data_IF_989531168928
#
_entry.id   IF_989531168928
#
_cell.length_a   1.000
_cell.length_b   1.000
_cell.length_c   1.000
_cell.angle_alpha   90.00
_cell.angle_beta   90.00
_cell.angle_gamma   90.00
#
_symmetry.space_group_name_H-M   'P 1'
#
loop_
_entity.id
_entity.type
_entity.pdbx_description
1 polymer ?
#
# COMPACT_ATOMS: atom_id res chain seq x y z
N UNK A 1 17.68 0.62 2.69
CA UNK A 1 18.12 2.55 3.86
C UNK A 1 16.74 2.65 3.39
N UNK A 2 15.26 2.86 3.78
CA UNK A 2 13.91 4.09 3.68
C UNK A 2 14.86 5.16 3.96
N UNK A 3 15.50 6.00 2.88
CA UNK A 3 15.84 7.02 3.17
C UNK A 3 16.83 7.71 3.94
N UNK A 4 17.79 8.81 4.06
CA UNK A 4 18.17 9.84 5.24
C UNK A 4 17.52 10.07 6.42
N UNK A 5 16.04 10.19 6.38
CA UNK A 5 15.48 10.74 7.24
C UNK A 5 14.90 10.12 8.23
N UNK A 6 14.89 10.21 9.31
CA UNK A 6 13.89 9.81 10.50
C UNK A 6 12.61 9.55 10.16
N UNK A 7 12.23 8.28 10.19
CA UNK A 7 10.72 8.24 10.48
C UNK A 7 10.08 8.26 11.91
N UNK A 8 9.21 9.61 11.87
CA UNK A 8 8.74 9.74 12.89
C UNK A 8 7.09 8.80 13.14
N UNK A 9 7.39 8.05 14.04
CA UNK A 9 5.75 7.07 14.39
C UNK A 9 5.20 8.55 15.19
N UNK A 10 4.03 8.39 15.06
CA UNK A 10 2.88 9.22 15.85
C UNK A 10 1.41 8.13 15.55
N UNK A 11 0.89 8.22 17.50
CA UNK A 11 -0.10 7.71 17.09
C UNK A 11 -1.37 8.33 16.30
N UNK A 12 -2.47 7.39 15.88
CA UNK A 12 -3.54 7.88 14.65
C UNK A 12 -4.31 8.71 15.60
N UNK A 13 -4.61 10.15 15.52
CA UNK A 13 -5.65 10.77 15.62
C UNK A 13 -6.76 10.81 15.66
N UNK A 14 -7.26 10.01 14.40
CA UNK A 14 -7.94 9.62 14.02
C UNK A 14 -8.90 7.82 14.90
N UNK A 15 -10.55 8.21 15.39
CA UNK A 15 -10.21 6.86 15.89
C UNK A 15 -10.60 6.06 14.79
N UNK A 16 -10.29 4.82 15.15
CA UNK A 16 -9.97 3.77 14.59
C UNK A 16 -11.49 2.59 14.71
N UNK A 17 -12.87 3.23 13.45
CA UNK A 17 -13.63 2.38 13.94
C UNK A 17 -13.44 1.29 13.68
N UNK A 18 -14.37 0.10 14.48
CA UNK A 18 -14.18 -1.01 14.08
C UNK A 18 -14.81 -1.29 12.73
N UNK A 19 -13.89 -1.73 12.00
CA UNK A 19 -14.33 -2.44 11.01
C UNK A 19 -15.37 -3.37 10.68
N UNK A 20 -16.45 -3.22 9.80
CA UNK A 20 -17.80 -4.18 9.76
C UNK A 20 -16.69 -6.03 9.57
N UNK A 21 -16.95 -6.38 10.27
CA UNK A 21 -15.74 -8.02 10.47
C UNK A 21 -16.06 -8.33 9.33
N UNK A 22 -17.46 -8.50 8.61
CA UNK A 22 -17.81 -9.03 6.39
C UNK A 22 -16.59 -8.59 5.98
N UNK A 23 -15.63 -7.13 6.09
CA UNK A 23 -14.32 -6.91 5.24
C UNK A 23 -13.07 -7.22 5.77
N UNK A 24 -13.31 -8.14 6.73
CA UNK A 24 -11.97 -8.52 7.03
C UNK A 24 -11.66 -9.88 6.16
N UNK A 25 -10.80 -10.32 6.01
CA UNK A 25 -10.31 -11.97 5.39
C UNK A 25 -10.83 -12.89 6.25
N UNK A 26 -11.61 -13.81 5.32
CA UNK A 26 -12.71 -14.99 5.70
C UNK A 26 -11.99 -16.20 5.46
N UNK A 27 -11.38 -16.02 4.95
CA UNK A 27 -10.69 -17.38 4.67
C UNK A 27 -8.70 -17.03 4.94
N UNK A 28 -8.01 -18.18 4.35
CA UNK A 28 -6.42 -18.62 5.32
C UNK A 28 -5.89 -17.74 3.87
N UNK A 29 -6.48 -18.15 2.52
CA UNK A 29 -5.36 -17.44 1.87
C UNK A 29 -6.10 -16.03 1.20
N UNK A 30 -7.22 -15.28 1.96
CA UNK A 30 -7.14 -14.07 1.63
C UNK A 30 -6.59 -13.35 3.05
N UNK A 31 -6.44 -14.34 4.34
CA UNK A 31 -5.37 -13.38 5.06
C UNK A 31 -4.13 -13.29 4.45
N UNK A 32 -3.31 -14.28 3.67
CA UNK A 32 -2.34 -14.62 3.62
C UNK A 32 -1.82 -13.58 2.61
N UNK A 33 -3.23 -13.08 1.05
CA UNK A 33 -3.11 -11.58 0.73
C UNK A 33 -3.23 -10.69 1.04
N UNK A 34 -3.42 -10.41 2.42
CA UNK A 34 -3.56 -9.30 2.99
C UNK A 34 -2.29 -9.09 3.56
N UNK A 35 -1.75 -10.40 4.44
CA UNK A 35 -0.24 -10.16 5.04
C UNK A 35 0.84 -9.80 4.03
N UNK A 36 0.61 -9.86 2.70
CA UNK A 36 1.87 -9.93 1.42
C UNK A 36 1.42 -8.31 0.98
N UNK A 37 0.24 -8.01 1.40
CA UNK A 37 -0.16 -6.59 -0.05
C UNK A 37 -0.09 -5.68 1.26
N UNK A 38 0.81 -4.35 0.89
CA UNK A 38 0.95 -3.12 1.26
C UNK A 38 -0.36 -1.89 0.80
N UNK A 39 -0.63 -1.35 1.46
CA UNK A 39 -1.26 0.13 1.11
C UNK A 39 -0.89 1.13 1.18
N UNK A 40 -0.28 2.03 0.01
CA UNK A 40 0.05 3.25 -0.28
C UNK A 40 -1.31 4.52 -0.36
N UNK A 41 -0.29 5.28 0.47
CA UNK A 41 -1.72 6.75 -0.04
C UNK A 41 -0.63 7.93 -0.73
N UNK A 42 -0.92 9.21 -0.85
CA UNK A 42 -0.60 10.22 -1.17
C UNK A 42 0.57 10.08 -1.98
N UNK A 43 0.92 9.43 -3.04
CA UNK A 43 1.37 9.00 -4.75
C UNK A 43 1.13 10.18 -5.19
N UNK A 44 2.15 11.17 -5.99
CA UNK A 44 2.04 12.03 -6.92
C UNK A 44 1.48 11.13 -8.45
N UNK A 45 0.71 11.92 -8.72
CA UNK A 45 -0.64 12.03 -10.28
C UNK A 45 0.47 11.73 -11.69
N UNK A 46 1.94 12.32 -11.66
CA UNK A 46 2.62 12.06 -12.33
C UNK A 46 3.75 10.39 -12.41
N UNK A 47 3.33 9.68 -11.24
CA UNK A 47 4.01 8.56 -11.09
C UNK A 47 3.51 6.98 -11.35
N UNK A 48 3.79 6.65 -12.49
CA UNK A 48 3.43 5.48 -13.58
C UNK A 48 3.22 4.75 -12.57
N UNK A 49 2.38 3.64 -12.88
CA UNK A 49 2.52 2.14 -11.94
C UNK A 49 3.48 1.17 -12.20
N UNK A 50 4.48 1.68 -13.65
CA UNK A 50 5.80 1.36 -13.78
C UNK A 50 6.90 1.63 -12.56
N UNK A 51 6.92 3.19 -12.47
CA UNK A 51 7.55 3.61 -11.36
C UNK A 51 7.57 3.38 -10.32
N UNK A 52 6.17 3.27 -9.62
CA UNK A 52 6.29 2.18 -8.32
C UNK A 52 6.68 1.30 -8.06
N UNK A 53 6.28 0.38 -9.19
CA UNK A 53 6.80 -1.37 -9.40
C UNK A 53 7.96 -0.86 -9.13
N UNK A 54 8.74 -0.78 -10.29
CA UNK A 54 10.45 -0.47 -9.90
C UNK A 54 11.49 -0.23 -8.95
N UNK A 55 10.39 1.18 -8.14
CA UNK A 55 10.60 1.40 -6.93
C UNK A 55 11.01 0.55 -5.85
N UNK A 56 9.56 -0.11 -5.69
CA UNK A 56 9.57 -1.47 -4.42
C UNK A 56 10.27 -2.66 -4.88
N UNK A 57 10.44 -2.80 -6.03
CA UNK A 57 11.13 -4.11 -6.36
C UNK A 57 12.91 -3.72 -6.37
N UNK A 58 13.15 -2.35 -6.46
CA UNK A 58 14.31 -1.98 -6.16
C UNK A 58 15.35 -2.41 -4.40
N UNK A 59 14.01 -2.29 -3.58
CA UNK A 59 14.38 -1.93 -2.23
C UNK A 59 14.05 -3.02 -1.68
N UNK A 60 12.36 -3.42 -1.68
CA UNK A 60 11.62 -4.11 -0.65
C UNK A 60 11.58 -5.94 -1.43
N UNK A 61 12.03 -6.09 -2.60
CA UNK A 61 11.62 -7.43 -3.09
C UNK A 61 10.28 -7.51 -4.01
N UNK A 62 10.38 -8.86 -4.81
CA UNK A 62 9.95 -8.55 -6.35
C UNK A 62 8.04 -8.39 -5.94
N UNK A 63 7.56 -7.52 -6.74
CA UNK A 63 5.78 -7.22 -6.93
C UNK A 63 5.24 -8.41 -7.99
N UNK A 64 4.41 -9.43 -7.25
CA UNK A 64 3.68 -10.01 -7.90
C UNK A 64 2.75 -9.42 -8.48
N UNK A 65 1.97 -8.48 -7.53
CA UNK A 65 0.55 -7.93 -8.26
C UNK A 65 1.03 -6.15 -7.84
N UNK A 66 0.70 -5.53 -8.11
CA UNK A 66 0.18 -3.43 -8.03
C UNK A 66 -1.16 -3.16 -8.55
N UNK A 67 -2.06 -2.50 -8.06
CA UNK A 67 -3.12 -1.57 -8.28
C UNK A 67 -2.85 -0.38 -8.03
N UNK A 68 -2.78 0.59 -8.82
CA UNK A 68 -2.34 1.63 -8.64
C UNK A 68 -3.58 2.63 -9.15
N UNK A 69 -4.56 3.42 -8.23
CA UNK A 69 -5.87 3.88 -8.57
C UNK A 69 -5.87 5.36 -8.08
N UNK A 70 -6.43 6.03 -9.14
CA UNK A 70 -6.24 7.34 -9.13
C UNK A 70 -7.52 7.73 -10.06
N UNK A 71 -8.27 9.33 -9.54
CA UNK A 71 -9.50 10.01 -9.77
C UNK A 71 -8.85 11.57 -10.32
N UNK A 72 -9.68 12.13 -10.86
CA UNK A 72 -9.75 13.54 -11.12
C UNK A 72 -9.98 14.52 -9.99
N UNK A 73 -10.52 13.88 -9.25
CA UNK A 73 -11.02 14.63 -7.53
C UNK A 73 -10.01 14.88 -6.43
N UNK A 74 -9.67 13.38 -6.56
CA UNK A 74 -8.03 13.87 -5.51
C UNK A 74 -6.88 14.57 -5.95
N UNK A 75 -6.37 15.08 -4.75
CA UNK A 75 -5.10 15.75 -5.60
C UNK A 75 -3.83 14.14 -5.72
N UNK A 76 -4.18 13.28 -4.60
CA UNK A 76 -2.91 12.09 -4.58
C UNK A 76 -3.62 10.42 -5.21
N UNK A 77 -2.81 9.93 -5.62
CA UNK A 77 -2.96 8.39 -6.10
C UNK A 77 -2.92 7.58 -4.31
N UNK A 78 -3.44 6.37 -4.77
CA UNK A 78 -3.23 5.57 -3.47
C UNK A 78 -2.83 3.73 -4.22
N UNK A 79 -2.43 3.26 -3.93
CA UNK A 79 -1.85 1.61 -4.44
C UNK A 79 -1.90 0.76 -3.83
N UNK A 80 -2.31 -0.09 -3.58
CA UNK A 80 -2.16 -1.79 -3.26
C UNK A 80 -1.04 -2.15 -4.08
N UNK A 81 -0.32 -3.02 -3.22
CA UNK A 81 1.18 -3.74 -3.51
C UNK A 81 1.59 -4.77 -3.16
N UNK A 82 1.24 -6.24 -3.81
CA UNK A 82 1.54 -7.15 -3.19
C UNK A 82 2.97 -7.45 -3.53
N UNK A 83 3.58 -8.28 -2.71
CA UNK A 83 4.99 -8.90 -2.98
C UNK A 83 4.85 -10.28 -2.77
N UNK A 84 5.45 -10.89 -3.30
CA UNK A 84 6.03 -12.79 -3.79
C UNK A 84 6.71 -12.26 -2.27
N UNK A 85 6.61 -14.10 -1.68
CA UNK A 85 7.09 -14.93 -0.44
C UNK A 85 8.74 -15.15 -0.90
#
# INVERSE_FOLDING_TARGET
MLGYYPVRVLPSKTAILPVNPTFLPQSEDEREMCTRTVYCTNIDKKISQVEVKNFFESICGEVTRLRLLGDHVHSTRIAFVEFAM
#
